data_IF_719307770805
#
_entry.id   IF_719307770805
#
_cell.length_a   1.000
_cell.length_b   1.000
_cell.length_c   1.000
_cell.angle_alpha   90.00
_cell.angle_beta   90.00
_cell.angle_gamma   90.00
#
_symmetry.space_group_name_H-M   'P 1'
#
loop_
_entity.id
_entity.type
_entity.pdbx_description
1 polymer ?
#
# COMPACT_ATOMS: atom_id res chain seq x y z
N UNK A 1 -35.08 2.56 16.78
CA UNK A 1 -34.41 1.43 16.27
C UNK A 1 -33.08 2.11 16.94
N UNK A 2 -31.79 1.33 17.59
CA UNK A 2 -30.94 1.55 17.83
C UNK A 2 -30.23 1.24 17.35
N UNK A 3 -28.88 2.36 16.52
CA UNK A 3 -27.66 1.66 16.10
C UNK A 3 -26.61 1.09 17.12
N UNK A 4 -26.32 0.17 16.19
CA UNK A 4 -25.36 -0.67 16.91
C UNK A 4 -24.13 -1.17 15.95
N UNK A 5 -23.80 -0.75 14.90
CA UNK A 5 -23.10 -1.07 14.12
C UNK A 5 -22.77 0.32 13.32
N UNK A 6 -21.29 0.51 13.23
CA UNK A 6 -21.18 1.66 12.07
C UNK A 6 -19.97 0.80 11.31
N UNK A 7 -20.30 1.08 9.83
CA UNK A 7 -19.52 0.63 8.92
C UNK A 7 -18.57 1.48 8.10
N UNK A 8 -17.19 1.30 7.49
CA UNK A 8 -16.69 2.47 6.62
C UNK A 8 -15.82 1.67 5.10
N UNK A 9 -15.58 2.21 4.81
CA UNK A 9 -14.12 1.71 3.75
C UNK A 9 -13.22 2.67 4.22
N UNK A 10 -11.86 1.76 4.52
CA UNK A 10 -10.98 2.30 5.11
C UNK A 10 -11.36 2.63 6.85
N UNK A 11 -10.06 3.05 7.64
CA UNK A 11 -10.16 3.68 9.54
C UNK A 11 -10.35 5.20 9.34
N UNK A 12 -11.37 5.78 9.68
CA UNK A 12 -11.52 7.06 9.85
C UNK A 12 -11.74 7.86 11.48
N UNK A 13 -10.65 7.79 11.62
CA UNK A 13 -10.39 8.49 13.00
C UNK A 13 -11.42 8.76 14.08
N UNK A 14 -12.58 10.28 13.61
CA UNK A 14 -12.97 10.65 13.72
C UNK A 14 -14.58 9.62 13.89
N UNK A 15 -15.09 8.76 13.19
CA UNK A 15 -15.66 7.75 13.38
C UNK A 15 -15.45 6.94 14.20
N UNK A 16 -14.22 6.25 14.66
CA UNK A 16 -13.93 5.40 15.42
C UNK A 16 -13.67 5.36 17.17
N UNK A 17 -13.69 6.83 16.73
CA UNK A 17 -13.50 7.60 18.01
C UNK A 17 -14.70 8.18 18.48
N UNK A 18 -15.71 8.45 17.67
CA UNK A 18 -17.63 8.66 17.80
C UNK A 18 -18.23 7.23 18.81
N UNK A 19 -17.71 6.44 17.40
CA UNK A 19 -18.46 5.20 18.05
C UNK A 19 -17.88 4.24 19.42
N UNK A 20 -16.67 4.78 19.99
CA UNK A 20 -15.91 4.58 21.24
C UNK A 20 -16.65 5.09 21.93
N UNK A 21 -16.97 6.28 22.37
CA UNK A 21 -17.97 7.31 23.27
C UNK A 21 -18.96 7.15 23.40
N UNK A 22 -19.27 6.38 22.30
CA UNK A 22 -21.21 5.70 22.32
C UNK A 22 -21.58 4.00 22.43
N UNK A 23 -20.40 3.59 22.67
CA UNK A 23 -20.50 2.07 22.81
C UNK A 23 -20.88 1.43 21.34
N UNK A 24 -20.85 1.95 20.08
CA UNK A 24 -21.03 1.38 19.03
C UNK A 24 -19.87 0.62 18.57
N UNK A 25 -20.01 -0.50 17.89
CA UNK A 25 -19.34 -1.62 17.63
C UNK A 25 -18.80 -0.79 16.11
N UNK A 26 -17.44 -0.14 15.52
CA UNK A 26 -16.96 0.09 14.41
C UNK A 26 -16.27 -0.81 13.73
N UNK A 27 -16.30 -0.84 12.49
CA UNK A 27 -16.16 -2.54 11.28
C UNK A 27 -15.64 -1.40 10.44
N UNK A 28 -14.25 -1.46 9.98
CA UNK A 28 -14.23 -0.82 8.84
C UNK A 28 -13.29 -1.71 7.78
N UNK A 29 -13.73 -2.15 6.69
CA UNK A 29 -13.03 -3.04 5.54
C UNK A 29 -11.64 -2.02 5.02
N UNK A 30 -10.63 -2.63 4.85
CA UNK A 30 -9.57 -2.35 4.68
C UNK A 30 -9.09 -2.75 2.68
N UNK A 31 -8.86 -1.65 1.89
CA UNK A 31 -8.56 -2.38 0.60
C UNK A 31 -7.31 -2.01 -0.29
N UNK A 32 -6.30 -1.50 0.66
CA UNK A 32 -5.09 -0.53 0.29
C UNK A 32 -4.41 -1.77 1.39
N UNK A 33 -3.27 -1.78 0.94
CA UNK A 33 -1.76 -2.82 1.36
C UNK A 33 -0.71 -1.91 0.52
N UNK A 34 -0.02 -1.19 1.43
CA UNK A 34 -0.04 -1.35 3.27
C UNK A 34 -0.80 -0.44 3.09
N UNK A 35 -1.35 -0.14 4.59
CA UNK A 35 -2.80 0.68 5.20
C UNK A 35 -2.18 0.93 6.76
N UNK A 36 -0.92 1.98 6.79
CA UNK A 36 -0.09 2.65 7.18
C UNK A 36 -0.92 3.37 8.81
N UNK A 37 -2.12 3.83 8.49
CA UNK A 37 -2.94 4.28 9.58
C UNK A 37 -3.47 3.56 10.26
N UNK A 38 -3.80 2.01 9.99
CA UNK A 38 -3.62 1.28 11.29
C UNK A 38 -3.10 1.13 12.49
N UNK A 39 -1.46 1.67 12.20
CA UNK A 39 -0.66 1.75 13.57
C UNK A 39 -0.65 2.71 14.29
N UNK A 40 -2.17 3.36 14.34
CA UNK A 40 -2.34 4.57 15.60
C UNK A 40 -3.02 3.64 17.01
N UNK A 41 -3.20 4.86 17.70
CA UNK A 41 -4.41 4.49 18.89
C UNK A 41 -5.78 3.93 18.53
N UNK A 42 -6.01 4.52 17.13
CA UNK A 42 -8.06 4.22 16.66
C UNK A 42 -7.61 3.15 16.65
N UNK A 43 -6.38 2.30 15.75
CA UNK A 43 -6.61 1.14 15.42
C UNK A 43 -6.81 -0.09 16.59
N UNK A 44 -6.06 0.48 17.60
CA UNK A 44 -6.46 -0.62 19.15
C UNK A 44 -7.64 -0.32 19.86
N UNK A 45 -8.53 0.88 19.65
CA UNK A 45 -9.80 0.77 19.95
C UNK A 45 -10.55 -0.98 20.09
N UNK A 46 -11.08 -0.99 21.51
CA UNK A 46 -11.79 -2.32 21.91
C UNK A 46 -13.00 -2.58 20.91
N UNK A 47 -13.71 -1.25 20.08
CA UNK A 47 -14.66 -1.34 19.62
C UNK A 47 -15.09 -1.64 18.04
N UNK A 48 -12.98 -1.37 17.77
CA UNK A 48 -12.93 -1.17 16.34
C UNK A 48 -12.43 -2.97 15.79
N UNK A 49 -13.18 -2.83 14.60
CA UNK A 49 -13.01 -4.34 13.75
C UNK A 49 -12.53 -4.24 12.41
N UNK A 50 -11.62 -4.99 11.76
CA UNK A 50 -11.16 -4.82 10.41
C UNK A 50 -10.95 -5.89 9.92
N UNK A 51 -11.66 -5.45 8.91
CA UNK A 51 -11.69 -6.57 7.34
C UNK A 51 -10.51 -5.90 6.56
N UNK A 52 -9.58 -6.97 6.40
CA UNK A 52 -7.97 -6.75 5.56
C UNK A 52 -8.24 -7.77 4.79
N UNK A 53 -7.66 -7.22 3.28
CA UNK A 53 -7.62 -8.57 2.20
C UNK A 53 -6.52 -8.98 2.07
N UNK A 54 -5.45 -8.32 2.39
CA UNK A 54 -3.52 -9.00 2.47
C UNK A 54 -3.79 -9.73 3.69
N UNK A 55 -2.97 -11.15 3.61
CA UNK A 55 -2.63 -11.55 4.24
C UNK A 55 -1.68 -11.24 5.82
N UNK A 56 -0.58 -10.74 4.91
CA UNK A 56 0.61 -10.61 5.63
C UNK A 56 0.56 -9.09 6.31
N UNK A 57 -0.78 -8.33 5.71
CA UNK A 57 -0.84 -7.12 6.54
C UNK A 57 -1.97 -7.28 7.99
N UNK A 58 -3.18 -8.59 7.36
CA UNK A 58 -3.75 -8.50 8.52
C UNK A 58 -2.41 -9.48 9.88
N UNK A 59 -1.43 -10.21 9.62
CA UNK A 59 -0.69 -10.71 10.34
C UNK A 59 0.05 -9.70 11.42
N UNK A 60 0.55 -8.51 10.46
CA UNK A 60 1.25 -7.32 10.92
C UNK A 60 0.13 -6.40 11.78
N UNK A 61 -0.93 -6.31 11.49
CA UNK A 61 -1.64 -5.41 12.42
C UNK A 61 -2.01 -6.36 13.56
N UNK A 62 -2.23 -7.81 13.67
CA UNK A 62 -2.23 -8.51 15.05
C UNK A 62 -1.02 -8.41 15.57
N UNK A 63 -0.08 -8.40 15.82
CA UNK A 63 1.85 -8.73 15.66
C UNK A 63 1.33 -7.39 16.12
N UNK A 64 1.05 -6.22 15.69
CA UNK A 64 1.06 -4.73 16.54
C UNK A 64 -0.31 -4.43 17.50
N UNK A 65 -0.56 -5.40 17.98
CA UNK A 65 -1.48 -5.33 19.15
C UNK A 65 -3.31 -5.17 18.44
N UNK A 66 -3.53 -5.04 17.51
CA UNK A 66 -4.86 -4.96 16.72
C UNK A 66 -5.64 -5.96 17.43
N UNK A 67 -6.94 -5.65 18.23
CA UNK A 67 -7.58 -6.81 18.35
C UNK A 67 -8.53 -7.62 17.75
N UNK A 68 -9.58 -6.95 16.79
CA UNK A 68 -10.27 -7.63 16.36
C UNK A 68 -9.94 -8.01 14.65
N UNK A 69 -8.99 -8.35 13.76
CA UNK A 69 -8.06 -8.33 12.74
C UNK A 69 -8.85 -9.56 11.77
N UNK A 70 -9.67 -9.45 11.07
CA UNK A 70 -10.41 -10.80 10.16
C UNK A 70 -9.21 -10.83 8.66
N UNK A 71 -8.79 -11.57 8.21
CA UNK A 71 -8.64 -11.84 6.90
C UNK A 71 -9.63 -12.40 6.03
N UNK A 72 -9.64 -11.37 5.21
CA UNK A 72 -10.85 -11.23 4.24
C UNK A 72 -10.39 -10.89 2.97
N UNK A 73 -10.01 -12.57 1.73
CA UNK A 73 -9.96 -11.70 0.74
C UNK A 73 -11.05 -11.03 -0.40
N UNK A 74 -10.74 -10.18 -1.30
CA UNK A 74 -11.25 -9.36 -1.40
C UNK A 74 -12.24 -10.57 -2.95
N UNK A 75 -13.66 -10.15 -2.24
CA UNK A 75 -14.47 -10.22 -3.16
C UNK A 75 -14.78 -9.69 -4.81
N UNK A 76 -15.21 -10.38 -5.75
CA UNK A 76 -16.13 -9.88 -6.90
C UNK A 76 -17.65 -10.53 -6.76
N UNK A 77 -18.21 -9.50 -7.32
CA UNK A 77 -20.08 -9.26 -7.61
C UNK A 77 -20.20 -10.34 -8.75
N UNK A 78 -20.53 -11.62 -8.25
CA UNK A 78 -21.27 -12.48 -9.77
C UNK A 78 -22.15 -11.85 -10.85
N UNK A 79 -23.33 -11.17 -9.58
CA UNK A 79 -23.70 -10.64 -10.75
C UNK A 79 -24.11 -9.56 -11.75
N UNK A 80 -22.89 -8.39 -11.63
CA UNK A 80 -21.63 -8.10 -12.28
C UNK A 80 -21.31 -8.58 -13.16
N UNK A 81 -20.47 -9.69 -13.46
CA UNK A 81 -19.95 -10.34 -14.50
C UNK A 81 -21.21 -11.25 -15.55
N UNK A 82 -22.42 -11.54 -14.72
CA UNK A 82 -23.60 -11.69 -15.81
C UNK A 82 -24.15 -10.99 -16.62
N UNK A 83 -24.33 -9.29 -16.18
CA UNK A 83 -24.69 -8.21 -17.03
C UNK A 83 -23.68 -7.73 -17.78
N UNK A 84 -22.30 -8.45 -17.87
CA UNK A 84 -21.16 -7.81 -18.71
C UNK A 84 -21.36 -9.19 -19.70
N UNK A 85 -22.65 -9.60 -19.78
CA UNK A 85 -22.75 -10.61 -21.21
C UNK A 85 -21.56 -9.89 -22.71
N UNK A 86 -20.10 -9.92 -22.14
CA UNK A 86 -19.44 -9.62 -23.24
C UNK A 86 -19.94 -10.91 -24.52
N UNK A 87 -20.02 -10.65 -25.51
CA UNK A 87 -20.42 -11.21 -26.77
C UNK A 87 -18.70 -12.38 -26.98
N UNK A 88 -18.57 -13.61 -27.02
CA UNK A 88 -17.33 -14.53 -26.75
C UNK A 88 -16.94 -14.16 -28.48
N UNK A 89 -17.30 -13.14 -29.52
CA UNK A 89 -16.96 -12.68 -30.33
C UNK A 89 -15.98 -11.53 -31.00
N UNK A 90 -15.64 -11.18 -29.40
CA UNK A 90 -14.98 -9.92 -29.35
C UNK A 90 -13.24 -10.27 -29.39
N UNK A 91 -12.93 -11.27 -30.07
CA UNK A 91 -11.55 -11.56 -30.25
C UNK A 91 -11.07 -10.93 -31.65
N UNK A 92 -12.04 -10.20 -32.30
CA UNK A 92 -11.43 -9.64 -33.86
C UNK A 92 -11.41 -7.79 -33.37
N UNK A 93 -11.63 -7.50 -32.28
CA UNK A 93 -11.97 -5.77 -31.91
C UNK A 93 -10.67 -5.72 -30.78
N UNK A 94 -10.01 -6.95 -30.46
CA UNK A 94 -8.77 -6.38 -29.84
C UNK A 94 -7.76 -5.73 -30.33
N UNK A 95 -7.63 -4.75 -30.24
CA UNK A 95 -7.04 -4.21 -30.39
C UNK A 95 -5.19 -4.11 -29.93
N UNK A 96 -5.31 -4.61 -28.63
CA UNK A 96 -4.08 -4.82 -27.47
C UNK A 96 -4.01 -5.96 -27.18
N UNK A 97 -2.92 -6.53 -27.10
CA UNK A 97 -2.68 -7.90 -26.35
C UNK A 97 -3.13 -7.84 -25.19
N UNK A 98 -2.09 -6.58 -24.10
CA UNK A 98 -2.14 -6.57 -22.89
C UNK A 98 -2.57 -4.68 -22.81
N UNK A 99 -3.52 -4.55 -21.66
CA UNK A 99 -4.00 -3.51 -21.15
C UNK A 99 -3.64 -3.63 -20.09
N UNK A 100 -2.59 -2.36 -19.38
CA UNK A 100 -2.94 -2.33 -17.90
C UNK A 100 -3.57 -0.80 -17.30
N UNK A 101 -4.54 -1.21 -16.39
CA UNK A 101 -5.24 -0.06 -16.34
C UNK A 101 -4.76 0.57 -14.80
N UNK A 102 -4.04 1.56 -14.02
CA UNK A 102 -4.09 1.91 -13.03
C UNK A 102 -2.47 2.68 -12.55
N UNK A 103 -2.19 3.72 -11.63
CA UNK A 103 -1.54 4.03 -11.50
C UNK A 103 0.14 3.62 -11.67
N UNK A 104 0.84 4.37 -12.46
CA UNK A 104 2.22 4.07 -12.33
C UNK A 104 3.14 4.71 -10.89
N UNK A 105 2.22 5.03 -10.13
CA UNK A 105 2.63 5.55 -8.76
C UNK A 105 4.27 6.94 -8.99
N UNK A 106 4.29 7.38 -10.27
CA UNK A 106 5.18 8.63 -10.75
C UNK A 106 5.48 9.69 -9.51
N UNK A 107 4.27 9.97 -8.98
CA UNK A 107 4.07 10.55 -8.00
C UNK A 107 4.07 10.16 -6.48
N UNK A 108 5.53 10.05 -6.27
CA UNK A 108 5.78 9.67 -4.67
C UNK A 108 7.04 10.28 -4.17
N UNK A 109 6.47 10.15 -2.72
CA UNK A 109 7.46 11.30 -1.82
C UNK A 109 9.08 10.99 -1.79
N UNK A 110 9.67 9.43 -2.24
CA UNK A 110 10.34 9.42 -2.45
C UNK A 110 11.26 10.24 -3.46
N UNK A 111 10.66 10.57 -4.67
CA UNK A 111 10.81 10.77 -5.60
C UNK A 111 10.83 12.72 -5.21
N UNK A 112 10.03 13.05 -4.67
CA UNK A 112 9.60 14.29 -4.51
C UNK A 112 10.24 15.27 -3.12
N UNK A 113 10.84 14.38 -2.50
CA UNK A 113 10.90 15.34 -0.97
C UNK A 113 12.86 14.44 -0.92
N UNK A 114 13.38 13.54 -1.52
CA UNK A 114 14.49 13.09 -1.50
C UNK A 114 15.36 13.07 -3.07
N UNK A 115 15.01 13.53 -4.04
CA UNK A 115 15.15 13.94 -5.22
C UNK A 115 16.61 14.29 -4.95
N UNK A 116 17.29 15.37 -4.08
CA UNK A 116 18.22 16.40 -3.79
C UNK A 116 19.39 15.48 -3.17
N UNK A 117 18.92 14.49 -2.25
CA UNK A 117 19.77 13.27 -1.50
C UNK A 117 21.31 13.28 -2.85
N UNK A 118 22.02 13.24 -1.60
CA UNK A 118 23.61 12.98 -2.39
C UNK A 118 23.58 11.43 -3.22
N UNK A 119 24.56 11.79 -4.29
CA UNK A 119 24.94 10.25 -4.84
C UNK A 119 25.14 9.28 -4.31
N UNK A 120 26.14 8.91 -3.49
CA UNK A 120 26.08 7.87 -2.68
C UNK A 120 24.85 7.38 -1.60
N UNK A 121 23.98 7.98 -1.38
CA UNK A 121 22.90 7.85 -0.94
C UNK A 121 22.01 7.17 -1.74
N UNK A 122 21.65 7.73 -3.55
CA UNK A 122 20.79 7.26 -4.23
C UNK A 122 21.40 5.68 -4.69
N UNK A 123 22.79 5.52 -4.68
CA UNK A 123 23.32 4.61 -4.89
C UNK A 123 23.21 3.19 -4.09
N UNK A 124 22.95 3.79 -2.72
CA UNK A 124 22.56 3.24 -1.79
C UNK A 124 21.08 2.51 -1.76
N UNK A 125 20.04 3.42 -2.08
CA UNK A 125 18.49 2.87 -2.42
C UNK A 125 18.38 1.96 -3.61
N UNK A 126 19.39 2.48 -4.89
CA UNK A 126 18.91 1.75 -6.33
C UNK A 126 19.57 0.66 -5.96
N UNK A 127 20.75 0.00 -5.17
CA UNK A 127 20.87 -1.52 -4.61
C UNK A 127 19.57 -1.86 -3.99
N UNK A 128 18.67 -1.52 -3.10
CA UNK A 128 17.79 -2.07 -2.43
C UNK A 128 17.00 -2.13 -3.41
N UNK A 129 16.52 -1.44 -4.27
CA UNK A 129 15.21 -1.70 -5.65
C UNK A 129 15.81 -2.57 -6.30
N UNK A 130 17.30 -2.82 -6.55
CA UNK A 130 17.92 -3.30 -7.77
C UNK A 130 17.10 -5.08 -7.26
N UNK A 131 18.23 -5.36 -5.58
CA UNK A 131 17.65 -6.05 -5.16
C UNK A 131 15.94 -7.01 -5.23
N UNK A 132 14.87 -6.12 -4.44
CA UNK A 132 14.01 -5.74 -4.46
C UNK A 132 12.74 -6.40 -5.50
N UNK A 133 12.67 -5.30 -6.79
CA UNK A 133 12.34 -5.52 -7.64
C UNK A 133 12.24 -6.99 -8.68
N UNK A 134 13.16 -7.44 -8.81
CA UNK A 134 13.38 -8.95 -9.05
C UNK A 134 13.30 -9.74 -8.25
N UNK A 135 12.36 -9.93 -7.30
CA UNK A 135 12.37 -11.60 -6.22
C UNK A 135 10.87 -11.41 -5.78
N UNK A 136 10.20 -12.52 -6.73
CA UNK A 136 9.13 -12.63 -7.14
C UNK A 136 8.47 -13.69 -6.20
N UNK A 137 9.13 -13.41 -4.57
CA UNK A 137 8.56 -15.09 -4.00
C UNK A 137 7.89 -14.13 -3.19
N UNK A 138 6.78 -13.31 -2.89
CA UNK A 138 5.92 -13.05 -2.38
C UNK A 138 6.03 -12.42 -0.79
N UNK A 139 7.46 -12.53 -0.61
CA UNK A 139 8.31 -11.65 0.54
C UNK A 139 8.48 -10.18 0.52
N UNK A 140 7.94 -9.20 1.56
CA UNK A 140 8.46 -7.88 1.49
C UNK A 140 9.89 -7.58 1.31
N UNK A 141 10.58 -7.25 0.65
CA UNK A 141 12.09 -7.19 0.87
C UNK A 141 12.39 -5.90 1.27
N UNK A 142 11.80 -4.65 1.54
CA UNK A 142 11.80 -3.65 1.90
C UNK A 142 12.26 -3.70 3.06
N UNK A 143 11.07 -4.17 4.28
CA UNK A 143 11.35 -4.01 5.25
C UNK A 143 12.40 -4.67 6.12
N UNK A 144 13.24 -3.86 7.21
CA UNK A 144 14.30 -4.02 7.64
C UNK A 144 15.42 -3.76 7.00
N UNK A 145 15.46 -3.15 6.09
CA UNK A 145 16.45 -2.85 4.71
C UNK A 145 17.52 -1.31 4.95
N UNK A 146 16.27 -0.61 5.49
CA UNK A 146 16.93 0.60 5.60
C UNK A 146 17.81 0.27 7.33
N UNK A 147 18.97 0.90 7.04
CA UNK A 147 19.66 1.10 8.36
C UNK A 147 19.09 2.54 9.05
N UNK A 148 18.91 2.93 10.27
CA UNK A 148 18.19 4.32 10.98
C UNK A 148 18.98 5.09 10.76
N UNK A 149 20.05 4.95 10.59
CA UNK A 149 21.74 5.95 10.41
C UNK A 149 21.37 6.56 9.32
N UNK A 150 21.34 6.15 8.21
CA UNK A 150 20.47 6.53 6.94
C UNK A 150 19.95 7.76 7.16
N UNK A 151 18.46 7.53 7.65
CA UNK A 151 17.47 8.47 8.02
C UNK A 151 17.51 9.66 8.62
N UNK A 152 18.64 9.79 9.96
CA UNK A 152 19.40 10.51 10.27
C UNK A 152 19.79 11.36 9.45
N UNK A 153 21.23 10.40 8.88
CA UNK A 153 21.68 11.69 7.57
C UNK A 153 20.78 12.19 6.69
N UNK A 154 20.01 11.50 6.13
CA UNK A 154 19.64 11.92 5.06
C UNK A 154 18.64 13.79 5.65
N UNK A 155 18.29 13.70 6.93
CA UNK A 155 17.57 14.34 7.59
C UNK A 155 18.42 15.79 7.74
N UNK A 156 20.09 15.34 7.71
CA UNK A 156 21.06 16.14 8.43
C UNK A 156 21.17 17.21 6.41
N UNK A 157 21.09 16.39 5.62
CA UNK A 157 21.89 16.64 4.32
C UNK A 157 20.77 16.94 2.68
N UNK A 158 19.41 16.41 3.05
CA UNK A 158 18.58 16.81 2.32
C UNK A 158 17.31 17.93 2.86
N UNK A 159 18.04 19.37 1.95
CA UNK A 159 16.68 20.20 2.66
C UNK A 159 15.42 19.96 2.63
N UNK A 160 14.96 20.33 3.69
CA UNK A 160 13.68 20.56 4.26
C UNK A 160 13.21 19.28 4.31
N UNK A 161 13.61 17.87 3.92
CA UNK A 161 12.95 16.77 4.67
C UNK A 161 13.17 16.28 6.07
N UNK A 162 11.99 15.96 6.24
CA UNK A 162 11.80 15.23 7.53
C UNK A 162 11.04 14.69 8.10
N UNK A 163 11.14 13.26 9.00
CA UNK A 163 10.53 12.04 8.71
C UNK A 163 9.54 11.92 9.55
N UNK A 164 8.41 13.00 9.49
CA UNK A 164 7.48 12.62 10.57
C UNK A 164 6.70 11.55 10.86
N UNK A 165 6.93 11.06 12.29
CA UNK A 165 6.25 9.56 12.65
C UNK A 165 4.80 10.31 13.40
N UNK A 166 3.79 10.03 13.04
CA UNK A 166 2.22 9.74 13.66
C UNK A 166 2.26 8.96 14.24
N UNK A 167 2.58 7.44 14.13
CA UNK A 167 2.25 6.44 13.94
C UNK A 167 2.87 5.32 14.97
N UNK A 168 2.31 4.39 15.70
CA UNK A 168 2.94 3.75 16.81
C UNK A 168 4.01 2.13 16.10
N UNK A 169 5.46 2.81 15.26
CA UNK A 169 6.11 2.56 14.51
C UNK A 169 7.17 3.22 14.54
N UNK A 170 8.10 2.36 14.48
CA UNK A 170 9.54 2.83 14.13
C UNK A 170 9.72 3.59 13.36
N UNK A 171 10.76 4.27 13.40
CA UNK A 171 10.89 5.85 12.05
C UNK A 171 11.34 4.70 11.14
N UNK A 172 11.97 3.46 10.98
CA UNK A 172 12.71 3.15 9.59
C UNK A 172 11.13 2.46 9.09
N UNK A 173 10.53 2.08 9.77
CA UNK A 173 9.10 1.23 9.30
C UNK A 173 8.41 2.72 8.21
N UNK A 174 8.21 3.46 9.53
CA UNK A 174 7.62 4.57 8.68
C UNK A 174 8.25 4.94 7.69
N UNK A 175 9.27 5.24 7.56
CA UNK A 175 10.66 5.37 5.98
C UNK A 175 9.98 4.10 4.99
N UNK A 176 10.34 3.20 5.34
CA UNK A 176 9.72 1.90 4.46
C UNK A 176 8.75 1.97 3.55
N UNK A 177 7.97 1.95 4.32
CA UNK A 177 6.30 2.14 4.10
C UNK A 177 6.02 3.29 2.98
N UNK A 178 6.39 4.57 3.51
CA UNK A 178 5.96 5.66 3.19
C UNK A 178 6.80 6.09 1.74
N UNK A 179 8.24 6.00 1.97
CA UNK A 179 8.83 6.52 0.90
C UNK A 179 9.09 5.04 0.04
N UNK A 180 10.15 4.37 0.36
CA UNK A 180 10.54 3.05 -0.26
C UNK A 180 9.23 1.88 -0.95
N UNK A 181 8.52 1.63 -0.57
CA UNK A 181 7.61 0.93 -0.87
C UNK A 181 6.72 1.13 -2.32
N UNK A 182 5.98 2.55 -2.42
CA UNK A 182 5.68 3.46 -3.47
C UNK A 182 6.86 3.25 -4.44
N UNK A 183 7.93 3.42 -4.42
CA UNK A 183 8.89 3.71 -5.28
C UNK A 183 9.55 2.08 -5.69
N UNK A 184 9.14 1.42 -5.15
CA UNK A 184 9.42 -0.13 -5.39
C UNK A 184 8.31 -0.25 -6.55
N UNK A 185 6.88 -0.16 -5.76
CA UNK A 185 5.95 -0.31 -6.76
C UNK A 185 5.49 0.61 -7.95
N UNK A 186 6.33 1.50 -8.37
CA UNK A 186 6.67 2.51 -9.51
C UNK A 186 7.95 1.54 -10.99
N UNK A 187 9.04 1.37 -10.05
CA UNK A 187 10.29 0.53 -10.46
C UNK A 187 9.23 -0.86 -11.08
N UNK A 188 8.69 -1.47 -10.37
CA UNK A 188 8.55 -2.94 -10.91
C UNK A 188 7.47 -2.79 -11.58
N UNK A 189 6.53 -1.44 -12.03
CA UNK A 189 5.50 -1.72 -13.10
C UNK A 189 6.19 -1.38 -13.96
N UNK A 190 7.37 -0.74 -14.30
CA UNK A 190 7.99 0.19 -15.10
C UNK A 190 8.80 -1.32 -15.85
N UNK A 191 9.59 -1.68 -14.88
CA UNK A 191 10.27 -2.54 -15.34
C UNK A 191 9.39 -4.36 -15.91
N UNK A 192 7.89 -4.48 -15.59
CA UNK A 192 7.18 -5.41 -16.00
C UNK A 192 6.02 -5.21 -17.19
N UNK A 193 6.16 -3.96 -17.30
CA UNK A 193 5.49 -3.06 -18.91
C UNK A 193 6.24 -3.28 -19.83
N UNK A 194 7.66 -3.30 -19.72
CA UNK A 194 8.41 -3.19 -20.54
C UNK A 194 9.31 -4.58 -20.99
N UNK A 195 9.12 -5.34 -20.17
CA UNK A 195 9.26 -6.68 -20.32
C UNK A 195 8.29 -7.09 -21.08
N UNK A 196 7.08 -6.49 -21.56
CA UNK A 196 5.90 -7.26 -21.41
C UNK A 196 5.47 -6.68 -23.13
N UNK A 197 6.13 -5.19 -23.12
CA UNK A 197 6.23 -4.66 -24.32
C UNK A 197 7.49 -4.97 -25.58
N UNK A 198 8.27 -6.01 -24.93
CA UNK A 198 9.23 -6.68 -25.87
C UNK A 198 8.21 -7.69 -26.59
N UNK A 199 7.34 -8.13 -26.18
CA UNK A 199 6.96 -9.22 -26.77
C UNK A 199 5.09 -9.30 -27.26
N UNK A 200 4.69 -8.37 -27.03
CA UNK A 200 2.94 -7.93 -26.67
C UNK A 200 2.83 -6.17 -27.04
N UNK A 201 1.69 -6.42 -27.59
CA UNK A 201 1.41 -4.81 -27.95
C UNK A 201 0.73 -4.94 -26.69
N UNK A 202 1.00 -3.84 -26.30
CA UNK A 202 0.37 -3.28 -24.51
C UNK A 202 0.39 -1.87 -24.32
N UNK A 203 -1.01 -1.67 -23.88
CA UNK A 203 -1.24 -0.27 -23.58
C UNK A 203 -1.15 -0.44 -21.96
N UNK A 204 -0.78 1.54 -21.48
CA UNK A 204 -1.09 1.87 -20.45
C UNK A 204 -2.10 2.90 -20.56
N UNK A 205 -3.50 3.08 -19.70
CA UNK A 205 -4.31 4.05 -19.25
C UNK A 205 -3.85 4.26 -17.45
N UNK A 206 -3.04 5.26 -17.17
CA UNK A 206 -3.20 6.05 -15.99
C UNK A 206 -3.52 7.66 -16.07
#
# INVERSE_FOLDING_TARGET
>A
NRITHLMSTHLIYNVAVAAYRTDIKYVSIIWDAPYIKMYTLFGKLDNCWFSVFDKMDAERFRKAGLKHVLYQPLAVNPYDIHKWNLPRKLKDHYVNDICFVGSMYSDNAFDEELGEMPANMHAYFESIFAEAAFQWDGKNRIYGKTDPEIIKYLQMVVPDFKLENAFELEDRQVFEIVYLIRKLANIERICVLNMLAEYFNVTCHT
#
